data_IF_248574284062
#
_entry.id   IF_248574284062
#
_cell.length_a   1.000
_cell.length_b   1.000
_cell.length_c   1.000
_cell.angle_alpha   90.00
_cell.angle_beta   90.00
_cell.angle_gamma   90.00
#
_symmetry.space_group_name_H-M   'P 1'
#
loop_
_entity.id
_entity.type
_entity.pdbx_description
1 polymer ?
#
# COMPACT_ATOMS: atom_id res chain seq x y z
N UNK A 1 31.03 -40.27 52.07
CA UNK A 1 30.12 -39.30 52.51
C UNK A 1 29.38 -38.63 51.32
N UNK A 2 28.09 -37.82 51.81
CA UNK A 2 26.38 -38.19 51.12
C UNK A 2 26.26 -37.65 50.12
N UNK A 3 26.38 -38.45 48.76
CA UNK A 3 25.33 -37.83 47.55
C UNK A 3 24.25 -38.15 47.97
N UNK A 4 22.92 -36.97 48.59
CA UNK A 4 21.77 -36.79 49.03
C UNK A 4 21.51 -36.30 47.54
N UNK A 5 20.45 -37.21 46.99
CA UNK A 5 19.12 -37.38 46.51
C UNK A 5 19.14 -35.42 46.03
N UNK A 6 18.43 -35.78 44.99
CA UNK A 6 16.50 -35.02 44.44
C UNK A 6 16.50 -34.63 43.24
N UNK A 7 16.22 -36.16 42.94
CA UNK A 7 15.49 -35.88 41.79
C UNK A 7 14.20 -35.33 42.33
N UNK A 8 13.69 -33.70 42.11
CA UNK A 8 12.36 -33.52 42.21
C UNK A 8 11.66 -32.56 41.24
N UNK A 9 10.63 -33.56 40.42
CA UNK A 9 9.71 -33.38 39.19
C UNK A 9 9.47 -31.39 39.68
N UNK A 10 9.69 -30.54 39.05
CA UNK A 10 9.09 -29.35 38.49
C UNK A 10 7.91 -29.41 37.52
N UNK A 11 6.90 -28.77 38.34
CA UNK A 11 5.63 -28.58 37.72
C UNK A 11 5.92 -27.40 37.47
N UNK A 12 6.04 -26.91 36.34
CA UNK A 12 6.38 -25.46 35.69
C UNK A 12 5.41 -24.19 36.02
N UNK A 13 5.94 -24.34 37.55
CA UNK A 13 5.33 -22.91 37.62
C UNK A 13 6.17 -21.65 36.59
N UNK A 14 5.49 -21.04 35.66
CA UNK A 14 6.28 -20.14 34.68
C UNK A 14 6.52 -19.08 35.53
N UNK A 15 8.00 -18.57 36.01
CA UNK A 15 8.20 -17.30 36.45
C UNK A 15 7.33 -15.63 35.89
N UNK A 16 6.60 -15.06 36.44
CA UNK A 16 6.17 -14.22 36.20
C UNK A 16 7.09 -13.19 35.34
N UNK A 17 8.64 -13.21 35.27
CA UNK A 17 9.59 -12.51 34.90
C UNK A 17 9.26 -12.99 33.49
N UNK A 18 9.35 -14.18 33.45
CA UNK A 18 9.71 -14.75 31.94
C UNK A 18 7.96 -14.58 30.99
N UNK A 19 7.29 -14.79 31.53
CA UNK A 19 5.41 -14.33 30.82
C UNK A 19 6.19 -12.87 30.59
N UNK A 20 6.81 -11.69 31.33
CA UNK A 20 6.68 -10.58 31.05
C UNK A 20 7.89 -10.37 30.12
N UNK A 21 8.48 -10.74 29.52
CA UNK A 21 9.73 -11.37 29.03
C UNK A 21 9.16 -11.57 27.75
N UNK A 22 8.17 -12.34 27.88
CA UNK A 22 7.95 -13.25 26.29
C UNK A 22 6.48 -12.15 25.88
N UNK A 23 6.16 -11.74 26.39
CA UNK A 23 5.06 -10.59 25.83
C UNK A 23 5.93 -9.28 25.14
N UNK A 24 7.27 -9.21 26.07
CA UNK A 24 7.88 -7.95 25.07
C UNK A 24 8.64 -8.64 23.86
N UNK A 25 9.29 -9.23 24.53
CA UNK A 25 9.73 -10.37 22.91
C UNK A 25 8.89 -10.10 21.70
N UNK A 26 7.80 -10.87 21.79
CA UNK A 26 6.41 -10.81 20.93
C UNK A 26 6.37 -9.71 19.93
N UNK A 27 6.64 -8.70 21.16
CA UNK A 27 5.77 -7.47 20.66
C UNK A 27 7.01 -6.44 19.86
N UNK A 28 8.22 -6.84 19.42
CA UNK A 28 9.40 -6.75 18.69
C UNK A 28 10.34 -5.81 19.85
N UNK A 29 10.22 -5.85 20.81
CA UNK A 29 10.95 -5.22 21.81
C UNK A 29 12.64 -5.69 21.76
N UNK A 30 13.77 -5.33 21.47
CA UNK A 30 15.14 -5.50 21.46
C UNK A 30 15.40 -6.41 22.70
N UNK A 31 16.36 -7.57 22.78
CA UNK A 31 16.82 -8.13 23.68
C UNK A 31 17.33 -7.14 24.77
N UNK A 32 18.18 -6.00 24.49
CA UNK A 32 19.09 -5.08 25.21
C UNK A 32 17.99 -4.42 26.18
N UNK A 33 16.75 -4.43 25.21
CA UNK A 33 15.82 -3.51 25.72
C UNK A 33 14.83 -4.19 27.36
N UNK A 34 14.87 -5.53 26.60
CA UNK A 34 13.83 -6.68 27.49
C UNK A 34 14.77 -6.55 28.82
N UNK A 35 16.00 -6.71 28.48
CA UNK A 35 16.43 -7.09 29.78
C UNK A 35 16.85 -6.22 30.83
N UNK A 36 16.91 -4.80 30.19
CA UNK A 36 16.82 -3.59 31.20
C UNK A 36 15.73 -3.36 32.09
N UNK A 37 14.32 -3.61 31.43
CA UNK A 37 13.01 -3.50 31.82
C UNK A 37 12.76 -4.43 33.37
N UNK A 38 13.47 -5.74 32.60
CA UNK A 38 13.17 -6.53 34.09
C UNK A 38 14.29 -7.04 34.88
N UNK A 39 15.57 -6.09 34.60
CA UNK A 39 16.90 -6.25 35.79
C UNK A 39 17.60 -7.24 35.63
N UNK A 40 17.47 -7.71 34.72
CA UNK A 40 17.79 -8.99 33.90
C UNK A 40 19.27 -8.72 33.26
N UNK A 41 20.28 -9.49 33.30
CA UNK A 41 21.52 -9.74 32.59
C UNK A 41 20.79 -10.30 31.23
N UNK A 42 21.29 -9.64 29.62
CA UNK A 42 21.51 -10.50 28.57
C UNK A 42 21.52 -11.96 28.10
N UNK A 43 22.93 -12.25 29.06
CA UNK A 43 23.02 -14.28 29.37
C UNK A 43 21.55 -14.60 29.83
N UNK A 44 21.17 -13.89 30.89
CA UNK A 44 19.87 -14.93 31.47
C UNK A 44 18.71 -14.91 30.49
N UNK A 45 18.10 -13.95 29.62
CA UNK A 45 17.46 -13.80 28.99
C UNK A 45 17.70 -14.61 26.95
N UNK A 46 19.21 -15.01 27.05
CA UNK A 46 19.67 -15.59 25.79
C UNK A 46 19.65 -17.23 26.76
N UNK A 47 19.45 -17.42 27.82
CA UNK A 47 19.60 -18.95 28.23
C UNK A 47 17.98 -19.22 28.08
N UNK A 48 17.01 -18.32 29.03
CA UNK A 48 15.37 -18.62 28.94
C UNK A 48 15.15 -18.67 27.49
N UNK A 49 15.55 -18.37 26.47
CA UNK A 49 15.21 -19.12 24.89
C UNK A 49 15.59 -19.88 24.23
N UNK A 50 16.58 -20.97 25.20
CA UNK A 50 17.35 -22.08 24.96
C UNK A 50 16.72 -23.28 25.89
N UNK A 51 15.47 -22.60 26.70
CA UNK A 51 14.50 -23.24 27.53
C UNK A 51 13.37 -24.08 26.20
N UNK A 52 13.00 -24.92 26.71
CA UNK A 52 11.61 -25.47 25.69
C UNK A 52 10.44 -24.82 26.18
N UNK A 53 10.08 -24.95 27.46
CA UNK A 53 9.01 -24.43 28.26
C UNK A 53 8.95 -22.84 27.68
N UNK A 54 10.07 -22.04 27.53
CA UNK A 54 10.16 -20.37 27.51
C UNK A 54 9.50 -20.26 25.98
N UNK A 55 10.31 -21.02 25.00
CA UNK A 55 10.37 -21.05 23.44
C UNK A 55 9.07 -21.61 23.06
N UNK A 56 8.38 -22.47 23.91
CA UNK A 56 6.77 -22.83 23.77
C UNK A 56 5.47 -21.38 24.29
N UNK A 57 6.13 -20.82 25.56
CA UNK A 57 5.29 -19.62 25.54
C UNK A 57 5.49 -18.60 25.14
N UNK A 58 6.60 -18.14 24.32
CA UNK A 58 7.04 -17.01 23.64
C UNK A 58 6.41 -16.89 22.00
N UNK A 59 6.12 -19.09 21.33
CA UNK A 59 5.33 -18.57 20.21
C UNK A 59 3.76 -18.85 19.85
N UNK A 60 3.34 -19.12 21.94
CA UNK A 60 2.05 -19.18 22.18
C UNK A 60 1.45 -17.67 21.89
N UNK A 61 2.48 -17.08 23.01
CA UNK A 61 2.33 -15.33 22.70
C UNK A 61 2.70 -14.72 21.80
N UNK A 62 3.12 -14.61 20.55
CA UNK A 62 3.54 -14.76 19.56
C UNK A 62 2.00 -14.52 18.31
N UNK A 63 1.91 -16.07 18.42
CA UNK A 63 0.06 -16.38 18.08
C UNK A 63 -1.05 -15.40 18.21
N UNK A 64 -0.71 -15.24 19.38
CA UNK A 64 -1.81 -14.57 19.87
C UNK A 64 -1.91 -13.00 19.48
N UNK A 65 -0.75 -12.38 19.50
CA UNK A 65 -0.48 -10.97 19.64
C UNK A 65 -0.70 -10.79 17.59
N UNK A 66 -0.30 -11.63 16.81
CA UNK A 66 -0.40 -11.79 15.67
C UNK A 66 -2.07 -12.06 15.37
N UNK A 67 -3.33 -13.00 16.17
CA UNK A 67 -4.10 -12.91 15.47
C UNK A 67 -4.89 -11.75 16.27
N UNK A 68 -4.11 -11.25 17.86
CA UNK A 68 -5.08 -9.64 17.87
C UNK A 68 -5.15 -8.31 17.24
N UNK A 69 -3.51 -8.73 16.21
CA UNK A 69 -3.42 -7.27 15.39
C UNK A 69 -4.38 -7.57 14.37
N UNK A 70 -4.55 -9.27 14.21
CA UNK A 70 -5.18 -9.11 12.68
C UNK A 70 -6.47 -8.85 12.42
N UNK A 71 -6.97 -9.54 13.95
CA UNK A 71 -8.31 -9.02 14.35
C UNK A 71 -8.73 -7.81 14.36
N UNK A 72 -7.83 -6.76 14.91
CA UNK A 72 -8.32 -5.40 15.23
C UNK A 72 -7.45 -4.59 13.88
N UNK A 73 -6.53 -5.10 13.21
CA UNK A 73 -6.64 -4.51 12.11
C UNK A 73 -7.75 -4.85 10.81
N UNK A 74 -8.48 -5.94 11.11
CA UNK A 74 -9.90 -5.91 10.08
C UNK A 74 -11.19 -5.66 10.53
N UNK A 75 -11.10 -5.43 12.04
CA UNK A 75 -11.94 -4.44 12.19
C UNK A 75 -11.83 -2.68 11.96
N UNK A 76 -10.61 -2.52 12.16
CA UNK A 76 -10.58 -0.98 11.26
C UNK A 76 -10.33 -0.96 9.73
N UNK A 77 -10.64 -2.51 9.47
CA UNK A 77 -10.73 -2.44 7.76
C UNK A 77 -12.37 -2.27 7.10
N UNK A 78 -13.23 -2.78 8.68
CA UNK A 78 -14.71 -3.15 8.26
C UNK A 78 -15.20 -1.50 8.67
N UNK A 79 -14.75 -0.39 9.19
CA UNK A 79 -15.19 0.87 9.02
C UNK A 79 -14.74 1.51 7.50
N UNK A 80 -16.00 1.20 6.45
CA UNK A 80 -15.63 1.99 5.50
C UNK A 80 -14.33 2.62 4.78
N UNK A 81 -13.47 1.42 4.62
CA UNK A 81 -12.19 1.80 3.59
C UNK A 81 -12.74 1.16 2.17
N UNK A 82 -12.68 2.56 1.50
CA UNK A 82 -12.70 2.68 -0.10
C UNK A 82 -11.53 1.48 -0.28
N UNK A 83 -12.03 0.44 -1.44
CA UNK A 83 -10.70 -0.02 -1.79
C UNK A 83 -9.56 0.91 -2.24
N UNK A 84 -8.30 0.16 -1.82
CA UNK A 84 -7.15 1.46 -2.34
C UNK A 84 -7.03 1.57 -3.52
N UNK A 85 -7.92 0.51 -4.47
CA UNK A 85 -7.30 0.70 -5.62
C UNK A 85 -8.53 0.70 -6.67
N UNK A 86 -9.87 1.03 -6.27
CA UNK A 86 -10.56 1.39 -7.25
C UNK A 86 -10.00 2.39 -8.75
N UNK A 87 -10.73 2.07 -9.70
CA UNK A 87 -10.88 3.04 -10.53
C UNK A 87 -11.47 4.35 -10.38
N UNK A 88 -12.38 4.73 -9.24
CA UNK A 88 -13.26 5.71 -8.75
C UNK A 88 -11.72 6.90 -7.97
N UNK A 89 -11.65 5.61 -7.01
CA UNK A 89 -9.83 6.73 -6.07
C UNK A 89 -8.77 7.00 -6.89
N UNK A 90 -8.84 5.97 -7.48
CA UNK A 90 -7.08 7.09 -8.80
C UNK A 90 -8.12 8.26 -9.40
N UNK A 91 -8.85 8.20 -10.03
CA UNK A 91 -9.34 9.35 -10.49
C UNK A 91 -9.73 10.43 -9.74
N UNK A 92 -10.12 10.18 -8.67
CA UNK A 92 -9.89 11.31 -7.49
C UNK A 92 -8.76 11.91 -7.28
N UNK A 93 -8.22 10.71 -7.19
CA UNK A 93 -6.02 11.29 -6.61
C UNK A 93 -5.91 12.04 -8.10
N UNK A 94 -6.07 11.72 -8.73
CA UNK A 94 -5.43 12.50 -9.99
C UNK A 94 -6.22 13.58 -10.02
N UNK A 95 -7.39 13.76 -10.29
CA UNK A 95 -7.99 15.52 -10.21
C UNK A 95 -7.69 16.22 -8.95
N UNK A 96 -7.39 15.89 -7.59
CA UNK A 96 -6.48 16.68 -6.72
C UNK A 96 -5.43 16.79 -7.28
N UNK A 97 -4.72 16.02 -7.55
CA UNK A 97 -3.16 16.00 -8.35
C UNK A 97 -2.92 17.28 -9.20
N UNK A 98 -4.59 17.49 -10.17
CA UNK A 98 -4.30 18.18 -11.16
C UNK A 98 -4.57 19.96 -10.45
N UNK A 99 -5.51 20.12 -9.80
CA UNK A 99 -5.45 21.15 -9.06
C UNK A 99 -3.99 21.49 -8.17
N UNK A 100 -3.23 20.79 -7.83
CA UNK A 100 -2.18 20.86 -7.20
C UNK A 100 -1.47 21.87 -7.87
N UNK A 101 -1.20 21.25 -9.43
CA UNK A 101 -0.36 21.37 -10.52
C UNK A 101 -1.08 23.11 -11.23
N UNK A 102 -2.14 23.31 -11.02
CA UNK A 102 -3.23 24.14 -11.61
C UNK A 102 -2.56 25.61 -10.48
N UNK A 103 -2.30 24.71 -9.13
CA UNK A 103 -1.67 26.21 -8.10
C UNK A 103 -0.24 26.46 -8.82
N UNK A 104 0.36 25.56 -8.82
CA UNK A 104 1.55 25.52 -9.26
C UNK A 104 1.70 25.80 -10.83
N UNK A 105 0.87 26.19 -11.74
CA UNK A 105 0.84 27.03 -12.99
C UNK A 105 0.86 28.57 -12.17
N UNK A 106 -0.57 28.84 -11.70
CA UNK A 106 -0.85 30.28 -11.46
C UNK A 106 0.74 30.74 -11.04
N UNK A 107 1.11 30.26 -9.99
CA UNK A 107 2.44 30.92 -9.15
C UNK A 107 3.65 31.08 -10.37
N UNK A 108 3.52 30.10 -11.82
CA UNK A 108 5.01 30.73 -12.35
C UNK A 108 4.20 31.65 -13.86
N UNK A 109 3.08 31.77 -13.91
CA UNK A 109 2.75 32.53 -15.14
C UNK A 109 2.69 34.03 -15.09
N UNK A 110 3.13 34.59 -14.16
CA UNK A 110 3.14 35.53 -14.09
C UNK A 110 4.90 36.35 -14.28
N UNK A 111 5.58 35.16 -13.12
CA UNK A 111 7.37 35.21 -14.14
C UNK A 111 7.78 35.06 -15.51
N UNK A 112 6.54 34.47 -15.94
CA UNK A 112 6.88 34.05 -17.46
C UNK A 112 6.19 35.22 -18.52
N UNK A 113 4.95 36.06 -18.08
CA UNK A 113 4.61 37.19 -18.54
C UNK A 113 5.31 38.28 -18.48
N UNK A 114 5.76 38.59 -17.37
CA UNK A 114 6.60 40.25 -16.41
C UNK A 114 8.00 39.92 -16.95
N UNK A 115 8.63 38.82 -16.57
CA UNK A 115 10.04 39.08 -16.17
C UNK A 115 10.65 38.17 -17.57
N UNK A 116 10.04 37.51 -18.23
CA UNK A 116 10.80 36.38 -19.30
C UNK A 116 11.33 35.44 -19.11
N UNK A 117 11.50 35.02 -17.69
CA UNK A 117 12.09 34.19 -17.08
C UNK A 117 12.15 32.77 -17.05
N UNK A 118 13.34 32.14 -17.98
CA UNK A 118 13.91 31.29 -18.95
C UNK A 118 13.15 30.05 -17.66
N UNK A 119 13.91 29.95 -16.42
CA UNK A 119 13.61 29.18 -15.30
C UNK A 119 12.01 29.07 -14.85
N UNK A 120 11.29 30.54 -15.72
CA UNK A 120 9.56 29.69 -14.82
C UNK A 120 9.35 28.81 -15.82
N UNK A 121 9.71 29.19 -17.47
CA UNK A 121 9.40 28.70 -18.72
C UNK A 121 10.08 27.13 -18.45
N UNK A 122 11.11 26.51 -18.24
CA UNK A 122 11.11 25.14 -17.89
C UNK A 122 10.14 24.11 -17.16
N UNK A 123 10.01 25.20 -15.19
CA UNK A 123 8.69 25.04 -14.82
C UNK A 123 7.43 24.71 -15.08
N UNK A 124 7.16 25.77 -16.03
CA UNK A 124 5.98 25.58 -17.04
C UNK A 124 6.25 24.29 -17.72
N UNK A 125 7.28 23.84 -18.50
CA UNK A 125 7.04 22.68 -19.37
C UNK A 125 6.88 21.58 -18.39
N UNK A 126 7.56 21.50 -17.40
CA UNK A 126 7.67 20.33 -16.49
C UNK A 126 6.01 20.00 -15.83
N UNK A 127 5.20 20.83 -15.31
CA UNK A 127 4.42 20.98 -15.05
C UNK A 127 3.32 20.17 -15.80
N UNK A 128 3.69 21.08 -17.19
CA UNK A 128 2.86 20.68 -18.37
C UNK A 128 2.80 18.69 -18.91
N UNK A 129 3.96 18.37 -18.85
CA UNK A 129 4.47 17.23 -18.75
C UNK A 129 3.78 16.32 -17.77
N UNK A 130 3.97 17.02 -16.23
CA UNK A 130 3.61 15.70 -15.44
C UNK A 130 1.74 15.82 -15.55
N UNK A 131 1.00 16.67 -16.28
CA UNK A 131 -0.36 16.71 -16.54
C UNK A 131 -0.88 15.70 -17.69
N UNK A 132 -0.39 15.63 -19.06
CA UNK A 132 -0.23 14.76 -19.78
C UNK A 132 -0.23 13.38 -19.27
N UNK A 133 0.81 13.57 -18.41
CA UNK A 133 0.99 11.91 -18.13
C UNK A 133 -0.13 11.23 -16.37
N UNK A 134 -0.37 12.34 -16.26
CA UNK A 134 -1.72 12.17 -15.69
C UNK A 134 -2.92 12.01 -16.09
N UNK A 135 -3.37 12.63 -16.92
CA UNK A 135 -4.03 12.72 -18.00
C UNK A 135 -4.14 11.29 -18.91
N UNK A 136 -2.42 10.77 -19.02
CA UNK A 136 -2.84 9.70 -20.14
C UNK A 136 -2.73 10.58 -21.35
N UNK A 137 -2.79 11.42 -21.57
CA UNK A 137 -2.68 12.02 -22.86
C UNK A 137 -1.03 12.21 -23.94
N UNK A 138 -0.12 11.40 -23.02
CA UNK A 138 1.04 11.08 -23.52
C UNK A 138 0.81 9.59 -24.04
N UNK A 139 0.16 8.70 -23.61
CA UNK A 139 0.07 7.56 -23.96
C UNK A 139 -0.75 7.51 -25.56
N UNK A 140 0.00 6.29 -26.23
CA UNK A 140 -0.71 6.29 -27.50
C UNK A 140 -2.03 6.13 -27.61
N UNK A 141 -3.02 6.60 -28.52
CA UNK A 141 -4.42 6.32 -27.95
C UNK A 141 -4.12 5.10 -28.92
N UNK A 142 -4.61 3.85 -28.00
CA UNK A 142 -5.36 2.59 -28.48
C UNK A 142 -6.19 2.50 -29.54
N UNK A 143 -6.05 2.38 -30.93
CA UNK A 143 -7.06 2.17 -32.12
C UNK A 143 -7.83 0.49 -31.54
N UNK A 144 -8.82 1.36 -30.64
CA UNK A 144 -9.53 0.38 -30.20
C UNK A 144 -10.82 0.03 -31.66
N UNK A 145 -10.82 0.47 -32.59
CA UNK A 145 -11.59 0.02 -33.65
C UNK A 145 -10.46 -1.20 -34.07
N UNK A 146 -9.25 -0.91 -34.45
CA UNK A 146 -8.26 -1.78 -35.35
C UNK A 146 -8.27 -2.85 -34.11
N UNK A 147 -8.35 -2.96 -33.12
CA UNK A 147 -7.78 -3.99 -32.15
C UNK A 147 -9.13 -4.73 -31.72
N UNK A 148 -10.24 -4.40 -32.05
CA UNK A 148 -11.74 -4.79 -32.26
C UNK A 148 -11.73 -5.77 -33.70
N UNK A 149 -10.94 -5.30 -33.97
CA UNK A 149 -10.82 -5.80 -35.99
C UNK A 149 -9.68 -7.33 -36.36
N UNK A 150 -8.93 -6.76 -35.29
CA UNK A 150 -7.89 -7.92 -35.49
C UNK A 150 -8.17 -8.99 -34.63
N UNK A 151 -8.82 -8.97 -33.32
CA UNK A 151 -9.43 -9.84 -32.37
C UNK A 151 -10.66 -10.40 -33.36
N UNK A 152 -11.19 -10.31 -33.80
CA UNK A 152 -12.75 -10.67 -34.72
C UNK A 152 -11.77 -11.97 -35.43
N UNK A 153 -10.81 -11.23 -36.51
CA UNK A 153 -10.16 -11.76 -37.65
C UNK A 153 -9.59 -13.33 -36.69
N UNK A 154 -8.96 -13.16 -35.69
CA UNK A 154 -8.01 -13.81 -35.11
C UNK A 154 -9.51 -15.22 -34.53
N UNK A 155 -10.29 -14.53 -34.44
CA UNK A 155 -11.56 -15.28 -34.00
C UNK A 155 -11.59 -15.74 -32.55
N UNK A 156 -11.36 -14.76 -31.87
CA UNK A 156 -11.32 -14.36 -30.27
C UNK A 156 -12.61 -13.76 -29.67
N UNK A 157 -12.52 -12.83 -30.90
CA UNK A 157 -14.33 -12.56 -30.21
C UNK A 157 -15.33 -12.65 -31.39
N UNK A 158 -16.56 -12.08 -31.36
CA UNK A 158 -17.33 -12.35 -32.01
C UNK A 158 -18.15 -11.53 -33.25
N UNK A 159 -18.43 -11.35 -34.11
CA UNK A 159 -18.62 -10.20 -35.01
C UNK A 159 -19.58 -9.31 -33.82
N UNK A 160 -20.46 -9.65 -33.40
CA UNK A 160 -21.85 -8.98 -32.70
C UNK A 160 -20.82 -7.79 -31.75
N UNK A 161 -19.97 -8.59 -31.58
CA UNK A 161 -18.69 -7.87 -30.15
C UNK A 161 -18.01 -6.99 -30.53
N UNK A 162 -17.73 -7.00 -32.18
CA UNK A 162 -17.00 -6.06 -32.98
C UNK A 162 -17.72 -4.76 -32.97
N UNK A 163 -19.02 -5.54 -33.71
CA UNK A 163 -19.70 -4.44 -33.95
C UNK A 163 -20.84 -3.38 -32.78
N UNK A 164 -20.97 -4.46 -31.48
CA UNK A 164 -21.35 -3.35 -30.26
C UNK A 164 -20.09 -2.05 -30.20
N UNK A 165 -18.71 -2.84 -30.07
CA UNK A 165 -17.33 -1.84 -29.50
C UNK A 165 -17.06 -0.77 -30.75
N UNK A 166 -17.75 -0.85 -31.85
CA UNK A 166 -17.96 0.00 -33.20
C UNK A 166 -18.94 1.19 -33.13
N UNK A 167 -20.42 0.74 -32.58
CA UNK A 167 -21.36 1.52 -31.96
C UNK A 167 -21.07 2.46 -30.93
N UNK A 168 -20.69 1.84 -29.89
CA UNK A 168 -20.60 2.45 -28.68
C UNK A 168 -19.54 3.38 -28.81
N UNK A 169 -18.36 3.51 -29.89
CA UNK A 169 -16.99 4.36 -30.22
C UNK A 169 -17.54 5.38 -30.79
N UNK A 170 -18.93 5.03 -31.80
CA UNK A 170 -19.73 6.22 -32.82
C UNK A 170 -20.23 7.41 -31.88
N UNK A 171 -21.07 6.53 -30.58
CA UNK A 171 -21.82 7.58 -29.34
C UNK A 171 -20.72 8.12 -28.43
N UNK A 172 -19.61 7.05 -28.21
CA UNK A 172 -18.53 8.40 -27.63
C UNK A 172 -18.23 9.35 -28.20
N UNK A 173 -17.94 9.47 -29.61
CA UNK A 173 -17.29 10.38 -30.64
C UNK A 173 -18.52 11.03 -30.58
N UNK A 174 -19.90 10.95 -30.92
CA UNK A 174 -20.97 11.95 -31.25
C UNK A 174 -21.56 12.42 -29.68
N UNK A 175 -21.37 11.79 -28.92
CA UNK A 175 -21.48 12.88 -27.46
C UNK A 175 -20.06 13.50 -26.85
N UNK A 176 -18.62 13.09 -27.59
CA UNK A 176 -17.74 14.14 -27.65
C UNK A 176 -17.95 15.50 -28.65
N UNK A 177 -18.44 15.36 -29.54
CA UNK A 177 -18.86 16.35 -30.15
C UNK A 177 -20.08 17.84 -29.78
N UNK A 178 -20.45 16.97 -29.10
CA UNK A 178 -22.08 17.95 -28.47
C UNK A 178 -21.23 18.29 -27.58
N UNK A 179 -20.55 18.23 -26.71
CA UNK A 179 -19.67 18.59 -25.32
C UNK A 179 -18.67 19.91 -26.09
N UNK A 180 -18.50 19.87 -27.20
CA UNK A 180 -17.34 21.12 -27.63
C UNK A 180 -16.16 21.02 -27.51
N UNK A 181 -15.82 19.69 -27.86
CA UNK A 181 -14.56 19.69 -27.70
C UNK A 181 -13.78 19.31 -29.57
N UNK A 182 -14.79 20.17 -30.07
CA UNK A 182 -13.62 20.56 -31.22
C UNK A 182 -12.62 21.81 -31.56
N UNK A 183 -11.40 20.76 -31.74
CA UNK A 183 -10.20 21.67 -32.18
C UNK A 183 -9.68 22.77 -31.42
#
# INVERSE_FOLDING_TARGET
MSLKCRFMSQSDDIEPKKIKAAVLLSSGFSQAKVAQELGISKRTLQRWQREPSFKSLTNSVASEVTNATIKATSEHLSEGGKPLFTYEYRKTLILKECEYLDIALNAVLPRIQEDGDLRAIDRLLRISERRCKLLGLDMPNPDILNAAIVLTEAGVIKEFQSDLVIKTMDEMTSKLAQIGVDE
#
